data_IF_672670378884
#
_entry.id   IF_672670378884
#
_cell.length_a   1.000
_cell.length_b   1.000
_cell.length_c   1.000
_cell.angle_alpha   90.00
_cell.angle_beta   90.00
_cell.angle_gamma   90.00
#
_symmetry.space_group_name_H-M   'P 1'
#
loop_
_entity.id
_entity.type
_entity.pdbx_description
1 polymer ?
#
# COMPACT_ATOMS: atom_id res chain seq x y z
N UNK A 1 -22.23 1.42 -16.92
CA UNK A 1 -21.02 0.97 -17.27
C UNK A 1 -20.01 0.21 -16.39
N UNK A 2 -20.25 -1.20 -17.22
CA UNK A 2 -19.91 -1.78 -16.16
C UNK A 2 -18.56 -2.14 -15.85
N UNK A 3 -17.90 -1.56 -15.04
CA UNK A 3 -16.53 -1.33 -15.32
C UNK A 3 -16.11 -2.73 -13.60
N UNK A 4 -15.62 -3.99 -14.16
CA UNK A 4 -15.06 -4.23 -14.01
C UNK A 4 -13.85 -4.11 -14.09
N UNK A 5 -13.13 -4.10 -13.43
CA UNK A 5 -11.24 -3.70 -13.24
C UNK A 5 -10.66 -4.22 -14.17
N UNK A 6 -9.32 -3.84 -15.06
CA UNK A 6 -8.40 -4.82 -15.72
C UNK A 6 -8.19 -5.70 -14.59
N UNK A 7 -8.01 -7.51 -14.63
CA UNK A 7 -7.70 -8.07 -13.60
C UNK A 7 -5.91 -7.77 -13.91
N UNK A 8 -5.44 -7.75 -12.41
CA UNK A 8 -3.79 -8.07 -12.24
C UNK A 8 -3.33 -8.97 -13.19
N UNK A 9 -2.29 -8.06 -13.50
CA UNK A 9 -1.34 -8.76 -14.71
C UNK A 9 -0.53 -10.50 -14.27
N UNK A 10 -0.74 -10.30 -12.66
CA UNK A 10 0.02 -11.62 -11.97
C UNK A 10 -1.27 -12.71 -12.07
N UNK A 11 -2.39 -12.82 -12.47
CA UNK A 11 -3.35 -13.58 -12.90
C UNK A 11 -3.45 -14.27 -14.32
N UNK A 12 -2.92 -13.27 -14.85
CA UNK A 12 -2.54 -13.77 -16.66
C UNK A 12 -1.19 -14.72 -16.64
N UNK A 13 -0.08 -14.02 -15.86
CA UNK A 13 0.56 -15.31 -15.82
C UNK A 13 0.91 -16.67 -14.84
N UNK A 14 -0.13 -16.33 -13.57
CA UNK A 14 -0.46 -17.48 -12.94
C UNK A 14 -1.59 -17.78 -12.69
N UNK A 15 -2.62 -18.45 -13.83
CA UNK A 15 -4.08 -18.84 -13.96
C UNK A 15 -4.71 -19.30 -12.71
N UNK A 16 -3.62 -20.13 -12.51
CA UNK A 16 -3.81 -21.27 -11.00
C UNK A 16 -4.00 -20.42 -9.57
N UNK A 17 -3.31 -19.05 -9.95
CA UNK A 17 -3.71 -18.42 -8.56
C UNK A 17 -5.18 -17.59 -8.26
N UNK A 18 -5.78 -17.56 -9.64
CA UNK A 18 -7.23 -17.14 -9.82
C UNK A 18 -8.22 -17.61 -9.08
N UNK A 19 -8.64 -17.02 -8.05
CA UNK A 19 -9.76 -17.32 -6.90
C UNK A 19 -9.03 -17.60 -5.62
N UNK A 20 -7.82 -18.32 -5.83
CA UNK A 20 -7.48 -18.57 -4.33
C UNK A 20 -7.14 -17.46 -3.61
N UNK A 21 -6.54 -16.06 -4.60
CA UNK A 21 -6.04 -15.02 -3.85
C UNK A 21 -6.88 -14.05 -3.73
N UNK A 22 -7.78 -12.89 -2.45
CA UNK A 22 -8.08 -11.93 -3.37
C UNK A 22 -7.57 -10.81 -3.79
N UNK A 23 -8.34 -10.32 -4.02
CA UNK A 23 -7.73 -9.00 -4.79
C UNK A 23 -8.92 -8.14 -5.04
N UNK A 24 -8.93 -6.76 -4.79
CA UNK A 24 -9.89 -5.58 -4.87
C UNK A 24 -8.93 -4.81 -5.98
N UNK A 25 -9.61 -3.63 -6.89
CA UNK A 25 -8.84 -2.41 -7.46
C UNK A 25 -9.27 -1.38 -6.54
N UNK A 26 -7.83 -0.76 -6.28
CA UNK A 26 -7.51 0.67 -5.26
C UNK A 26 -7.22 1.18 -6.14
N UNK A 27 -6.29 1.05 -7.11
CA UNK A 27 -5.70 2.19 -8.29
C UNK A 27 -5.91 2.20 -9.56
N UNK A 28 -5.22 3.22 -10.12
CA UNK A 28 -5.26 3.38 -11.59
C UNK A 28 -4.12 3.03 -12.21
N UNK A 29 -4.23 2.01 -12.96
CA UNK A 29 -3.26 1.14 -13.83
C UNK A 29 -3.26 0.50 -15.30
N UNK A 30 -2.20 0.52 -16.05
CA UNK A 30 -0.47 0.88 -15.48
C UNK A 30 -0.20 2.16 -15.06
N UNK A 31 0.46 2.18 -14.56
CA UNK A 31 1.27 3.93 -13.55
C UNK A 31 2.25 3.98 -15.00
N UNK A 32 2.37 5.58 -14.90
CA UNK A 32 2.89 5.77 -16.43
C UNK A 32 4.67 6.00 -16.25
N UNK A 33 5.20 5.80 -17.03
CA UNK A 33 6.42 5.38 -16.85
C UNK A 33 7.20 7.21 -17.58
N UNK A 34 8.07 8.07 -17.00
CA UNK A 34 8.86 9.26 -17.41
C UNK A 34 9.59 9.24 -17.47
N UNK A 35 10.34 9.47 -18.40
CA UNK A 35 12.05 9.88 -19.11
C UNK A 35 11.97 11.19 -18.14
N UNK A 36 13.63 11.04 -17.77
CA UNK A 36 13.78 11.90 -16.67
C UNK A 36 14.93 12.79 -17.48
N UNK A 37 14.21 13.17 -18.78
CA UNK A 37 15.81 14.08 -19.77
C UNK A 37 16.81 14.51 -19.10
N UNK A 38 16.24 15.82 -17.82
CA UNK A 38 17.21 17.25 -17.42
C UNK A 38 18.05 16.14 -16.13
N UNK A 39 17.49 15.34 -15.77
CA UNK A 39 18.12 14.69 -14.75
C UNK A 39 19.11 13.62 -14.96
N UNK A 40 18.79 13.18 -16.30
CA UNK A 40 19.40 12.11 -16.88
C UNK A 40 20.58 12.79 -17.38
N UNK A 41 20.42 13.83 -18.28
CA UNK A 41 21.66 14.98 -18.81
C UNK A 41 22.66 15.49 -17.80
N UNK A 42 22.08 15.77 -16.86
CA UNK A 42 23.09 15.91 -15.47
C UNK A 42 24.29 15.12 -14.63
N UNK A 43 23.55 13.99 -14.87
CA UNK A 43 23.95 12.69 -14.87
C UNK A 43 25.09 12.14 -15.40
N UNK A 44 24.86 12.23 -16.78
CA UNK A 44 25.57 11.08 -17.89
C UNK A 44 24.49 10.66 -18.15
N UNK A 45 23.38 10.24 -18.05
CA UNK A 45 22.89 8.95 -18.35
C UNK A 45 21.29 9.36 -19.42
N UNK A 46 21.87 8.82 -20.78
CA UNK A 46 20.72 8.80 -21.49
C UNK A 46 19.61 8.30 -21.69
N UNK A 47 19.45 7.09 -20.66
CA UNK A 47 18.41 6.69 -19.94
C UNK A 47 17.74 6.42 -19.12
N UNK A 48 17.37 7.19 -18.38
CA UNK A 48 17.22 7.47 -16.76
C UNK A 48 15.66 7.72 -16.79
N UNK A 49 14.77 6.94 -16.18
CA UNK A 49 13.76 6.43 -16.04
C UNK A 49 12.69 6.76 -14.47
N UNK A 50 11.40 7.07 -14.84
CA UNK A 50 10.43 6.86 -13.08
C UNK A 50 9.36 6.09 -13.21
N UNK A 51 8.88 4.92 -12.80
CA UNK A 51 7.87 4.61 -12.75
C UNK A 51 6.94 5.66 -11.59
N UNK A 52 6.05 6.17 -12.32
CA UNK A 52 4.81 7.12 -11.52
C UNK A 52 4.51 6.53 -10.41
N UNK A 53 4.45 5.77 -9.54
CA UNK A 53 3.84 4.99 -8.45
C UNK A 53 3.15 6.40 -7.42
N UNK A 54 3.81 7.19 -7.97
CA UNK A 54 3.00 8.01 -7.14
C UNK A 54 1.66 8.78 -7.81
N UNK A 55 1.50 8.80 -8.94
CA UNK A 55 0.61 8.54 -9.71
C UNK A 55 -0.54 7.50 -9.57
N UNK A 56 -0.38 6.71 -8.76
CA UNK A 56 -1.35 5.10 -8.38
C UNK A 56 -2.89 5.46 -8.38
N UNK A 57 -3.17 6.47 -7.66
CA UNK A 57 -4.61 7.22 -7.92
C UNK A 57 -4.87 8.55 -7.65
N UNK A 58 -6.01 9.04 -8.10
CA UNK A 58 -6.15 10.58 -8.09
C UNK A 58 -5.97 11.17 -6.96
N UNK A 59 -6.88 10.43 -5.67
CA UNK A 59 -6.57 11.57 -4.11
C UNK A 59 -5.24 11.14 -3.77
N UNK A 60 -5.09 10.01 -3.53
CA UNK A 60 -4.04 9.34 -3.21
C UNK A 60 -2.90 8.08 -3.90
N UNK A 61 -1.51 8.82 -3.70
CA UNK A 61 -0.23 8.03 -4.43
C UNK A 61 0.74 7.10 -3.99
N UNK A 62 1.06 6.51 -4.93
CA UNK A 62 2.46 6.17 -3.55
C UNK A 62 2.39 4.57 -3.90
N UNK A 63 3.15 3.76 -3.43
CA UNK A 63 3.94 2.33 -3.63
C UNK A 63 2.93 1.83 -2.39
N UNK A 64 2.06 2.34 -1.86
CA UNK A 64 1.28 1.88 -0.64
C UNK A 64 -0.44 0.87 -1.53
N UNK A 65 -0.49 1.80 -2.64
CA UNK A 65 -1.99 1.22 -3.11
C UNK A 65 -1.68 0.25 -3.68
N UNK A 66 -0.93 -0.35 -4.48
CA UNK A 66 -0.78 -1.84 -4.67
C UNK A 66 -0.47 -2.71 -3.76
N UNK A 67 0.22 -2.34 -2.79
CA UNK A 67 0.40 -3.77 -1.86
C UNK A 67 -1.42 -3.76 -1.29
N UNK A 68 -2.02 -2.66 -0.71
CA UNK A 68 -3.30 -2.81 -0.30
C UNK A 68 -4.29 -3.51 -1.05
N UNK A 69 -4.09 -3.31 -2.43
CA UNK A 69 -5.10 -4.37 -3.21
C UNK A 69 -5.46 -5.48 -2.77
N UNK A 70 -4.63 -6.24 -2.53
CA UNK A 70 -4.50 -7.63 -2.32
C UNK A 70 -4.59 -7.99 -0.35
N UNK A 71 -4.18 -6.89 0.23
CA UNK A 71 -4.28 -6.66 1.87
C UNK A 71 -5.69 -6.92 2.01
N UNK A 72 -6.51 -5.30 1.69
CA UNK A 72 -7.53 -5.15 1.83
C UNK A 72 -8.87 -5.92 1.46
N UNK A 73 -8.30 -6.51 0.16
CA UNK A 73 -9.34 -7.85 -0.13
C UNK A 73 -9.24 -8.74 0.76
N UNK A 74 -7.93 -9.36 1.21
CA UNK A 74 -7.87 -10.43 2.46
C UNK A 74 -8.95 -10.50 3.36
N UNK A 75 -8.47 -8.77 4.19
CA UNK A 75 -9.58 -8.41 5.11
C UNK A 75 -11.20 -8.56 4.46
N UNK A 76 -11.30 -7.74 3.63
CA UNK A 76 -12.61 -8.53 3.07
C UNK A 76 -13.51 -10.36 3.24
N UNK A 77 -12.12 -10.17 2.65
CA UNK A 77 -12.66 -11.90 2.27
C UNK A 77 -13.03 -12.56 4.03
N UNK A 78 -12.23 -12.21 4.75
CA UNK A 78 -12.38 -12.58 6.24
C UNK A 78 -13.01 -11.61 7.41
N UNK A 79 -14.20 -11.02 6.57
CA UNK A 79 -15.27 -10.65 7.09
C UNK A 79 -14.89 -9.41 8.27
N UNK A 80 -13.75 -9.15 8.03
CA UNK A 80 -13.15 -8.32 9.00
C UNK A 80 -13.58 -6.40 9.07
N UNK A 81 -13.86 -5.80 10.49
CA UNK A 81 -14.27 -4.65 10.39
C UNK A 81 -13.15 -3.89 11.00
N UNK A 82 -12.34 -4.28 11.23
CA UNK A 82 -10.97 -3.26 12.07
C UNK A 82 -9.63 -4.02 11.08
N UNK A 83 -8.72 -2.90 10.65
CA UNK A 83 -7.39 -2.87 10.25
C UNK A 83 -6.44 -2.61 11.69
N UNK A 84 -5.77 -3.25 11.85
CA UNK A 84 -4.82 -2.88 12.87
C UNK A 84 -3.23 -3.06 11.74
N UNK A 85 -2.50 -1.46 12.11
CA UNK A 85 -1.41 -1.51 11.57
C UNK A 85 0.15 -0.62 12.10
N UNK A 86 1.24 -0.62 12.23
CA UNK A 86 1.68 -0.23 12.66
C UNK A 86 3.05 0.68 11.84
N UNK A 87 3.47 1.69 12.25
CA UNK A 87 4.17 2.78 11.71
C UNK A 87 4.72 3.94 12.61
N UNK A 88 5.98 4.84 11.95
CA UNK A 88 6.09 5.81 12.66
C UNK A 88 5.21 6.80 12.40
N UNK A 89 5.30 7.90 13.48
CA UNK A 89 4.30 9.28 13.52
C UNK A 89 4.13 9.36 12.04
N UNK A 90 3.07 9.65 11.26
CA UNK A 90 2.88 10.60 10.15
C UNK A 90 3.20 9.67 9.18
N UNK A 91 3.11 8.23 9.41
CA UNK A 91 3.69 7.23 8.15
C UNK A 91 2.62 7.35 7.36
N UNK A 92 3.31 7.25 5.45
CA UNK A 92 2.36 7.20 4.33
C UNK A 92 1.63 5.84 4.50
N UNK A 93 2.15 4.45 5.34
CA UNK A 93 1.69 3.62 5.01
C UNK A 93 0.06 3.59 5.94
N UNK A 94 0.35 4.04 6.94
CA UNK A 94 -1.22 4.62 8.39
C UNK A 94 -2.10 5.13 7.43
N UNK A 95 -1.33 6.23 6.80
CA UNK A 95 -2.24 7.30 6.00
C UNK A 95 -3.50 6.59 4.96
N UNK A 96 -2.05 5.71 3.96
CA UNK A 96 -3.03 4.84 3.00
C UNK A 96 -4.08 4.14 3.65
N UNK A 97 -4.08 3.47 4.26
CA UNK A 97 -4.76 1.80 5.01
C UNK A 97 -5.88 2.63 5.50
N UNK A 98 -6.12 3.41 6.30
CA UNK A 98 -7.07 4.75 6.74
C UNK A 98 -7.99 4.79 5.56
N UNK A 99 -7.17 5.76 4.48
CA UNK A 99 -7.54 5.79 3.60
C UNK A 99 -8.74 5.36 2.49
N UNK A 100 -7.88 4.20 2.02
CA UNK A 100 -8.84 3.05 1.45
C UNK A 100 -9.14 2.05 2.53
N UNK A 101 -8.79 1.68 3.41
CA UNK A 101 -9.86 1.11 4.79
C UNK A 101 -11.18 1.92 4.70
N UNK A 102 -11.20 2.90 4.70
CA UNK A 102 -12.19 3.99 4.54
C UNK A 102 -13.13 3.67 3.69
N UNK A 103 -12.72 3.70 2.33
CA UNK A 103 -13.70 3.52 1.34
C UNK A 103 -14.21 2.23 1.11
N UNK A 104 -13.54 1.39 2.29
CA UNK A 104 -14.41 -0.51 2.05
C UNK A 104 -14.61 -0.37 3.25
N UNK A 105 -15.10 0.23 4.30
CA UNK A 105 -15.89 0.22 4.89
C UNK A 105 -14.85 -0.54 6.24
N UNK A 106 -13.61 -0.22 6.16
CA UNK A 106 -12.87 -0.77 7.55
C UNK A 106 -12.22 0.40 8.08
N UNK A 107 -12.54 -0.31 9.29
CA UNK A 107 -11.89 1.19 10.65
C UNK A 107 -10.54 0.60 10.92
N UNK A 108 -9.67 1.92 10.78
CA UNK A 108 -8.11 1.57 11.34
C UNK A 108 -7.75 1.95 12.39
N UNK A 109 -6.91 0.90 12.64
CA UNK A 109 -6.63 1.09 14.63
C UNK A 109 -4.69 1.34 13.92
N UNK A 110 -4.50 2.53 14.57
CA UNK A 110 -2.63 2.12 14.40
C UNK A 110 -2.07 2.57 15.43
N UNK A 111 -1.09 1.45 15.61
CA UNK A 111 0.07 1.89 16.77
C UNK A 111 1.57 2.85 16.13
N UNK A 112 1.36 3.67 16.88
CA UNK A 112 2.56 4.51 15.97
C UNK A 112 3.72 4.51 16.98
N UNK A 113 4.85 4.63 16.47
CA UNK A 113 5.96 4.78 17.15
C UNK A 113 6.66 6.17 16.53
N UNK A 114 7.55 7.08 17.77
CA UNK A 114 8.29 7.79 17.61
C UNK A 114 9.01 7.85 15.78
N UNK A 115 9.20 9.22 15.62
CA UNK A 115 10.64 9.80 14.78
C UNK A 115 10.71 10.85 14.52
N UNK A 116 11.60 11.50 14.14
CA UNK A 116 11.73 13.43 14.21
C UNK A 116 10.60 13.71 13.42
N UNK A 117 10.24 14.87 14.11
CA UNK A 117 9.52 16.20 14.05
C UNK A 117 9.49 16.39 12.56
N UNK A 118 8.57 16.32 11.59
CA UNK A 118 8.95 16.44 10.21
C UNK A 118 7.16 17.18 10.13
N UNK A 119 7.50 18.08 8.61
CA UNK A 119 5.86 19.06 8.67
C UNK A 119 4.78 18.29 7.86
N UNK A 120 5.86 17.28 6.92
CA UNK A 120 5.07 16.30 6.45
C UNK A 120 4.17 14.88 7.36
N UNK A 121 4.97 14.74 8.06
CA UNK A 121 4.41 13.85 9.32
C UNK A 121 3.10 14.29 10.25
N UNK A 122 3.71 15.77 10.30
CA UNK A 122 2.40 16.20 10.95
C UNK A 122 0.97 15.94 9.81
N UNK A 123 1.37 16.41 8.92
CA UNK A 123 0.19 16.76 7.88
C UNK A 123 -0.62 15.08 8.03
N UNK A 124 -0.28 14.54 8.00
CA UNK A 124 -0.26 12.66 7.69
C UNK A 124 -1.20 12.62 8.35
N UNK A 125 -0.77 12.36 10.18
CA UNK A 125 -1.18 12.50 11.56
C UNK A 125 -2.85 13.16 11.48
N UNK A 126 -2.40 14.52 10.59
CA UNK A 126 -4.12 15.15 11.46
C UNK A 126 -5.03 14.65 9.99
N UNK A 127 -4.30 14.20 8.85
CA UNK A 127 -5.44 13.59 7.83
C UNK A 127 -5.95 12.37 8.28
N UNK A 128 -5.02 11.73 8.72
CA UNK A 128 -5.45 10.38 9.10
C UNK A 128 -6.41 9.98 10.06
N UNK A 129 -6.07 10.92 11.16
CA UNK A 129 -7.01 11.48 12.53
C UNK A 129 -8.52 11.71 11.63
N UNK A 130 -8.55 12.60 11.63
CA UNK A 130 -9.75 13.27 10.25
C UNK A 130 -10.28 11.94 9.59
N UNK A 131 -9.69 11.28 9.06
CA UNK A 131 -10.03 9.90 8.20
C UNK A 131 -10.65 9.04 9.46
N UNK A 132 -10.65 8.96 10.37
CA UNK A 132 -11.63 8.35 11.30
C UNK A 132 -10.31 7.43 12.24
N UNK A 133 -9.04 7.39 11.91
CA UNK A 133 -8.40 6.45 12.50
C UNK A 133 -7.75 6.26 14.12
N UNK A 134 -8.39 5.50 14.74
CA UNK A 134 -7.90 5.15 16.31
C UNK A 134 -6.15 5.47 16.31
N UNK A 135 -5.92 6.47 16.37
CA UNK A 135 -4.49 6.71 16.87
C UNK A 135 -3.93 6.39 17.98
N UNK A 136 -2.83 5.04 18.46
CA UNK A 136 -2.37 4.32 19.70
C UNK A 136 -1.03 4.67 19.68
N UNK A 137 -0.41 6.20 20.45
CA UNK A 137 0.79 5.89 20.67
C UNK A 137 2.17 4.87 21.42
N UNK A 138 2.64 4.39 20.98
CA UNK A 138 3.54 3.75 21.43
C UNK A 138 4.87 4.79 21.68
N UNK A 139 5.47 5.13 23.06
CA UNK A 139 6.41 5.89 23.39
C UNK A 139 7.75 5.08 23.35
N UNK A 140 8.16 3.86 23.31
CA UNK A 140 9.00 3.44 22.70
C UNK A 140 8.53 1.79 22.19
N UNK A 141 10.19 1.63 21.33
CA UNK A 141 9.58 0.43 20.20
C UNK A 141 9.33 -0.69 21.16
N UNK A 142 9.84 -1.38 22.18
CA UNK A 142 9.25 -2.16 22.97
C UNK A 142 8.25 -2.56 23.55
N UNK A 143 7.02 -1.04 23.37
CA UNK A 143 5.82 -1.14 23.59
C UNK A 143 4.59 -1.28 22.81
N UNK A 144 5.55 -1.93 21.46
CA UNK A 144 4.57 -1.84 20.17
C UNK A 144 3.76 -3.55 20.99
N UNK A 145 4.64 -4.72 20.78
CA UNK A 145 4.31 -5.90 20.89
C UNK A 145 2.95 -6.17 22.25
N UNK A 146 3.53 -5.63 23.14
CA UNK A 146 2.38 -5.17 24.04
C UNK A 146 1.03 -4.52 23.84
N UNK A 147 1.15 -3.78 23.07
CA UNK A 147 -0.39 -2.57 22.96
C UNK A 147 -0.84 -3.66 20.99
N UNK A 148 0.29 -4.58 20.68
CA UNK A 148 -0.81 -5.44 19.67
C UNK A 148 -1.60 -6.17 20.18
N UNK A 149 -1.13 -7.33 21.47
CA UNK A 149 -1.79 -8.20 22.42
C UNK A 149 -2.62 -7.29 22.92
N UNK A 150 -2.84 -6.43 23.56
CA UNK A 150 -3.72 -5.85 24.23
C UNK A 150 -4.81 -5.50 23.15
N UNK A 151 -4.69 -5.21 22.16
CA UNK A 151 -5.63 -4.59 20.95
C UNK A 151 -6.34 -5.90 20.17
N UNK A 152 -5.70 -6.63 20.35
CA UNK A 152 -5.93 -8.19 19.78
C UNK A 152 -7.13 -9.05 20.45
N UNK A 153 -6.69 -8.64 22.32
CA UNK A 153 -7.68 -9.42 23.29
C UNK A 153 -8.83 -8.50 23.51
N UNK A 154 -8.95 -7.17 22.93
CA UNK A 154 -10.10 -6.45 22.94
C UNK A 154 -10.85 -6.67 22.38
N UNK A 155 -10.77 -6.79 20.72
CA UNK A 155 -10.83 -7.66 19.18
C UNK A 155 -11.99 -9.24 19.43
N UNK A 156 -10.85 -9.54 20.20
CA UNK A 156 -11.44 -11.38 20.37
C UNK A 156 -12.53 -11.10 21.94
N UNK A 157 -12.46 -10.26 22.74
CA UNK A 157 -13.98 -9.92 23.59
C UNK A 157 -14.97 -9.13 22.96
N UNK A 158 -14.77 -8.45 21.68
CA UNK A 158 -15.70 -7.92 21.00
C UNK A 158 -16.18 -8.74 20.27
N UNK A 159 -15.70 -9.75 19.77
CA UNK A 159 -15.65 -10.45 18.55
C UNK A 159 -15.58 -10.04 17.34
N UNK A 160 -14.70 -9.24 17.50
CA UNK A 160 -14.26 -8.65 16.25
C UNK A 160 -12.74 -8.18 16.11
N UNK A 161 -11.65 -9.13 16.17
CA UNK A 161 -10.34 -9.11 16.11
C UNK A 161 -10.20 -8.87 14.80
N UNK A 162 -9.15 -7.58 14.86
CA UNK A 162 -8.50 -6.64 13.98
C UNK A 162 -7.54 -8.01 12.80
N UNK A 163 -7.82 -7.55 11.39
CA UNK A 163 -6.82 -7.98 10.29
C UNK A 163 -5.49 -6.93 10.76
N UNK A 164 -4.58 -7.98 10.70
CA UNK A 164 -3.02 -7.64 11.18
C UNK A 164 -2.25 -7.01 9.86
N UNK A 165 -2.10 -5.69 9.38
CA UNK A 165 -0.94 -5.54 8.36
C UNK A 165 0.30 -4.96 8.82
N UNK A 166 1.36 -5.70 8.59
CA UNK A 166 2.30 -5.36 9.22
C UNK A 166 3.26 -3.94 8.22
N UNK A 167 3.90 -3.30 9.11
CA UNK A 167 4.86 -2.49 8.80
C UNK A 167 4.86 -2.14 6.97
N UNK A 168 4.12 -1.22 6.39
CA UNK A 168 4.59 -0.92 5.36
C UNK A 168 3.51 -2.03 4.22
N UNK A 169 2.98 -2.34 4.82
CA UNK A 169 2.30 -3.62 3.97
C UNK A 169 3.86 -4.95 3.43
N UNK A 170 4.09 -4.46 4.64
CA UNK A 170 5.70 -5.71 4.13
C UNK A 170 5.53 -7.51 4.43
N UNK A 171 4.56 -8.18 3.28
CA UNK A 171 4.48 -9.38 3.86
C UNK A 171 4.26 -10.16 2.44
N UNK A 172 4.36 -11.32 2.46
CA UNK A 172 4.03 -12.20 1.32
C UNK A 172 3.13 -11.76 0.29
N UNK A 173 1.63 -11.34 0.99
CA UNK A 173 0.50 -10.81 0.29
C UNK A 173 0.63 -9.66 -0.26
N UNK A 174 1.37 -8.87 0.42
CA UNK A 174 1.98 -7.32 0.05
C UNK A 174 2.74 -7.39 -0.98
N UNK A 175 3.76 -7.98 -0.98
CA UNK A 175 4.43 -8.09 -2.13
C UNK A 175 3.84 -8.86 -3.59
N UNK A 176 2.76 -9.03 -3.70
CA UNK A 176 2.16 -9.47 -4.78
C UNK A 176 1.98 -8.31 -6.01
N UNK A 177 1.53 -6.97 -4.82
CA UNK A 177 1.10 -5.56 -5.36
C UNK A 177 2.28 -5.17 -6.37
N UNK A 178 3.75 -5.38 -6.02
CA UNK A 178 4.71 -5.62 -6.83
C UNK A 178 5.97 -6.17 -7.53
N UNK A 179 5.02 -7.46 -7.44
CA UNK A 179 5.42 -8.87 -8.53
C UNK A 179 4.62 -7.99 -9.69
N UNK A 180 3.04 -7.61 -9.23
CA UNK A 180 2.47 -7.48 -10.45
C UNK A 180 2.90 -5.50 -11.40
N UNK A 181 3.46 -5.15 -10.12
CA UNK A 181 4.11 -3.79 -10.65
C UNK A 181 5.67 -4.08 -11.73
N UNK A 182 6.44 -5.41 -11.44
CA UNK A 182 7.36 -5.35 -12.52
C UNK A 182 6.75 -6.16 -13.68
N UNK A 183 6.02 -7.04 -13.66
CA UNK A 183 5.02 -7.36 -14.47
C UNK A 183 4.47 -6.44 -15.49
N UNK A 184 4.40 -5.35 -14.76
CA UNK A 184 3.67 -3.77 -15.78
C UNK A 184 4.63 -3.55 -16.38
N UNK A 185 6.03 -3.78 -15.84
CA UNK A 185 7.38 -3.10 -16.78
C UNK A 185 7.63 -3.59 -17.89
N UNK A 186 7.55 -4.47 -18.05
CA UNK A 186 7.57 -6.02 -19.05
C UNK A 186 6.66 -5.99 -20.04
N UNK A 187 5.49 -5.75 -19.82
CA UNK A 187 4.69 -5.32 -21.02
C UNK A 187 4.64 -4.01 -21.04
N UNK A 188 5.49 -3.37 -20.29
CA UNK A 188 5.74 -1.38 -20.94
C UNK A 188 6.97 -1.31 -21.83
N UNK A 189 7.86 -1.87 -21.24
CA UNK A 189 8.91 -2.65 -22.67
C UNK A 189 8.46 -3.54 -23.71
N UNK A 190 7.24 -4.22 -23.51
CA UNK A 190 6.84 -5.00 -24.96
C UNK A 190 6.64 -4.05 -25.70
N UNK A 191 5.94 -2.72 -24.89
CA UNK A 191 5.19 -1.81 -26.24
C UNK A 191 5.99 -0.44 -26.18
N UNK A 192 7.16 -0.96 -26.29
CA UNK A 192 8.39 0.48 -26.76
C UNK A 192 8.27 1.13 -25.84
N UNK A 193 7.73 1.94 -24.44
CA UNK A 193 7.28 2.97 -23.22
C UNK A 193 8.76 3.14 -22.87
N UNK A 194 9.73 2.04 -23.06
CA UNK A 194 10.90 2.23 -22.59
C UNK A 194 11.80 1.04 -22.65
N UNK A 195 12.96 1.50 -22.73
CA UNK A 195 14.17 -0.12 -23.47
C UNK A 195 13.77 -1.29 -22.02
N UNK A 196 14.73 -2.01 -22.35
CA UNK A 196 14.23 -3.17 -21.51
C UNK A 196 15.79 -2.64 -20.30
N UNK A 197 15.35 -2.48 -18.84
CA UNK A 197 16.00 -1.80 -17.73
C UNK A 197 16.99 -2.83 -17.79
N UNK A 198 18.37 -2.34 -17.63
CA UNK A 198 19.77 -2.63 -17.00
C UNK A 198 19.57 -3.01 -15.40
N UNK A 199 18.83 -1.36 -14.51
CA UNK A 199 18.83 -1.53 -13.30
C UNK A 199 17.42 -1.18 -13.34
N UNK A 200 16.96 -1.34 -11.84
CA UNK A 200 15.71 -0.96 -11.11
C UNK A 200 16.26 -0.48 -9.48
N UNK A 201 15.97 0.42 -9.15
CA UNK A 201 16.45 1.17 -7.85
C UNK A 201 15.31 2.06 -6.59
#
# INVERSE_FOLDING_TARGET
MDGFPNLPLIFNFFPESQGKISWISLGEFPTPIQKLEKLGARLGLNQLYCKRDDLTHSQYGGNKVRKLEFLLAEAKKLNKKFLLTLGAWGSNHILATTFFGKQLGLKTIAIMVPQPAQEYARKNILITYALGCELNYAKINLAVPAKIIKIYLNGLFKREPPYFIWAGGSNPLGTLGYVNAGLEIGEQVKKGILPEPDYIF
#
